data_IF_761891469636
#
_entry.id   IF_761891469636
#
_cell.length_a   1.000
_cell.length_b   1.000
_cell.length_c   1.000
_cell.angle_alpha   90.00
_cell.angle_beta   90.00
_cell.angle_gamma   90.00
#
_symmetry.space_group_name_H-M   'P 1'
#
loop_
_entity.id
_entity.type
_entity.pdbx_description
1 polymer ?
#
# COMPACT_ATOMS: atom_id res chain seq x y z
N UNK A 1 2.68 -27.35 -18.42
CA UNK A 1 3.02 -26.45 -17.44
C UNK A 1 1.86 -25.37 -17.36
N UNK A 2 1.03 -25.22 -16.45
CA UNK A 2 0.05 -24.60 -16.28
C UNK A 2 0.88 -22.97 -16.10
N UNK A 3 0.95 -22.01 -16.73
CA UNK A 3 1.23 -20.54 -16.32
C UNK A 3 -0.32 -19.75 -15.74
N UNK A 4 0.02 -19.13 -14.88
CA UNK A 4 -1.38 -18.59 -14.63
C UNK A 4 -0.95 -16.84 -14.33
N UNK A 5 -0.07 -16.84 -15.15
CA UNK A 5 -0.17 -15.11 -15.46
C UNK A 5 -0.36 -14.43 -16.40
N UNK A 6 -0.95 -13.16 -16.31
CA UNK A 6 -1.58 -12.39 -16.99
C UNK A 6 -0.65 -11.11 -17.42
N UNK A 7 -0.92 -10.69 -18.79
CA UNK A 7 -0.28 -9.20 -19.57
C UNK A 7 -0.49 -8.25 -18.31
N UNK A 8 0.97 -7.29 -18.04
CA UNK A 8 0.89 -6.38 -17.47
C UNK A 8 0.88 -6.47 -15.73
N UNK A 9 0.05 -7.60 -15.52
CA UNK A 9 0.34 -8.35 -13.94
C UNK A 9 1.02 -8.91 -13.05
N UNK A 10 1.68 -8.24 -12.07
CA UNK A 10 3.06 -8.47 -11.84
C UNK A 10 2.65 -10.08 -11.17
N UNK A 11 3.90 -11.22 -11.04
CA UNK A 11 3.07 -12.29 -10.99
C UNK A 11 3.21 -12.34 -9.35
N UNK A 12 3.09 -11.77 -8.65
CA UNK A 12 3.54 -11.91 -6.95
C UNK A 12 1.64 -11.63 -6.39
N UNK A 13 0.89 -10.96 -7.03
CA UNK A 13 -0.48 -10.45 -6.94
C UNK A 13 -1.07 -11.51 -7.21
N UNK A 14 -1.72 -12.48 -6.06
CA UNK A 14 -2.66 -13.20 -6.46
C UNK A 14 -3.63 -13.28 -6.45
N UNK A 15 -4.56 -14.48 -7.33
CA UNK A 15 -6.15 -14.04 -7.20
C UNK A 15 -6.64 -13.14 -6.47
N UNK A 16 -6.44 -13.70 -5.00
CA UNK A 16 -6.94 -12.99 -3.75
C UNK A 16 -6.95 -11.85 -3.58
N UNK A 17 -5.59 -11.31 -4.08
CA UNK A 17 -5.13 -9.97 -3.69
C UNK A 17 -6.10 -8.97 -5.06
N UNK A 18 -5.41 -9.30 -6.21
CA UNK A 18 -6.18 -8.88 -7.52
C UNK A 18 -7.96 -8.89 -7.06
N UNK A 19 -8.35 -9.34 -6.40
CA UNK A 19 -10.38 -9.60 -5.93
C UNK A 19 -9.77 -8.55 -5.06
N UNK A 20 -9.32 -8.99 -3.78
CA UNK A 20 -9.72 -7.75 -2.99
C UNK A 20 -9.15 -5.74 -3.64
N UNK A 21 -8.07 -6.07 -4.27
CA UNK A 21 -7.88 -4.70 -4.88
C UNK A 21 -9.14 -4.16 -5.98
N UNK A 22 -9.73 -4.70 -6.71
CA UNK A 22 -10.69 -5.00 -7.88
C UNK A 22 -11.83 -4.22 -6.92
N UNK A 23 -12.31 -4.92 -6.14
CA UNK A 23 -13.39 -4.74 -5.07
C UNK A 23 -13.69 -3.51 -4.03
N UNK A 24 -12.83 -2.95 -4.33
CA UNK A 24 -12.11 -1.63 -3.68
C UNK A 24 -12.39 -0.55 -4.07
N UNK A 25 -13.46 0.73 -3.57
CA UNK A 25 -13.66 1.29 -3.67
C UNK A 25 -12.73 2.88 -3.49
N UNK A 26 -13.76 3.61 -4.40
CA UNK A 26 -13.11 5.01 -4.30
C UNK A 26 -13.02 5.62 -2.62
N UNK A 27 -11.59 5.91 -1.90
CA UNK A 27 -11.42 6.32 -0.34
C UNK A 27 -10.82 4.95 0.43
N UNK A 28 -10.87 3.94 -0.14
CA UNK A 28 -11.15 2.71 0.89
C UNK A 28 -9.51 2.36 0.83
N UNK A 29 -9.46 1.73 2.11
CA UNK A 29 -7.82 2.18 2.53
C UNK A 29 -7.01 0.91 2.70
N UNK A 30 -5.95 -0.10 1.85
CA UNK A 30 -5.54 -0.72 2.03
C UNK A 30 -4.17 -0.45 3.01
N UNK A 31 -4.01 -1.51 3.70
CA UNK A 31 -2.48 -1.55 4.61
C UNK A 31 -1.74 -2.61 4.33
N UNK A 32 -0.58 -2.13 4.32
CA UNK A 32 0.87 -2.80 3.53
C UNK A 32 1.51 -3.06 5.33
N UNK A 33 1.71 -4.17 5.63
CA UNK A 33 2.38 -4.29 6.99
C UNK A 33 4.03 -4.95 6.59
N UNK A 34 5.02 -4.65 7.27
CA UNK A 34 6.00 -5.77 7.78
C UNK A 34 5.77 -6.91 8.80
N UNK A 35 6.29 -7.91 8.70
CA UNK A 35 6.43 -9.27 10.05
C UNK A 35 5.79 -9.28 11.01
N UNK A 36 6.21 -7.64 11.88
CA UNK A 36 6.01 -7.86 13.06
C UNK A 36 4.92 -7.58 13.50
N UNK A 37 3.75 -6.66 12.30
CA UNK A 37 2.50 -5.94 12.71
C UNK A 37 1.45 -6.55 12.99
N UNK A 38 0.77 -7.20 14.09
CA UNK A 38 -0.34 -7.84 14.56
C UNK A 38 -1.64 -7.85 13.46
N UNK A 39 -1.59 -8.13 12.22
CA UNK A 39 -2.64 -8.20 11.14
C UNK A 39 -3.45 -9.08 11.27
N UNK A 40 -3.57 -9.83 12.08
CA UNK A 40 -4.65 -10.50 11.72
C UNK A 40 -5.57 -10.67 13.52
N UNK A 41 -4.92 -9.52 14.28
CA UNK A 41 -5.77 -9.13 15.38
C UNK A 41 -6.66 -7.58 15.26
N UNK A 42 -6.33 -7.43 14.21
CA UNK A 42 -6.80 -5.86 13.79
C UNK A 42 -7.61 -6.06 12.06
N UNK A 43 -7.60 -7.24 11.44
CA UNK A 43 -8.62 -6.98 10.21
C UNK A 43 -8.73 -8.51 10.04
N UNK A 44 -9.93 -8.72 9.50
CA UNK A 44 -10.18 -10.19 9.09
C UNK A 44 -9.83 -10.87 7.85
N UNK A 45 -9.49 -9.42 6.76
CA UNK A 45 -9.09 -9.88 5.18
C UNK A 45 -7.47 -9.33 5.37
N UNK A 46 -7.03 -10.41 4.78
CA UNK A 46 -5.70 -10.23 5.16
C UNK A 46 -5.23 -11.47 4.09
N UNK A 47 -4.39 -10.22 3.79
CA UNK A 47 -3.50 -11.27 2.21
C UNK A 47 -2.04 -11.44 2.98
N UNK A 48 -1.41 -12.36 2.43
CA UNK A 48 -0.23 -12.86 2.98
C UNK A 48 1.50 -13.01 1.64
N UNK A 49 2.01 -12.16 1.69
CA UNK A 49 3.50 -12.09 0.81
C UNK A 49 4.18 -12.43 1.11
N UNK A 50 4.64 -13.81 1.15
CA UNK A 50 5.63 -14.41 1.93
C UNK A 50 6.76 -14.19 1.14
N UNK A 51 8.00 -13.63 1.70
CA UNK A 51 9.10 -13.51 0.93
C UNK A 51 9.42 -12.76 0.27
N UNK A 52 8.59 -11.46 0.19
CA UNK A 52 8.39 -10.52 -0.22
C UNK A 52 8.50 -9.12 0.62
N UNK A 53 9.49 -8.07 0.75
CA UNK A 53 9.79 -7.24 1.55
C UNK A 53 8.66 -5.97 0.90
N UNK A 54 8.42 -4.92 1.82
CA UNK A 54 7.69 -3.74 1.83
C UNK A 54 8.17 -3.35 0.26
N UNK A 55 9.13 -2.98 -0.23
CA UNK A 55 9.02 -2.27 -1.34
C UNK A 55 8.99 -2.83 -2.89
N UNK A 56 9.34 -4.53 -2.87
CA UNK A 56 8.72 -5.02 -3.76
C UNK A 56 6.94 -5.16 -3.65
N UNK A 57 6.26 -5.38 -2.21
CA UNK A 57 5.05 -5.63 -2.37
C UNK A 57 4.10 -4.33 -2.88
N UNK A 58 5.02 -3.21 -2.53
CA UNK A 58 4.12 -1.85 -2.95
C UNK A 58 4.35 -1.51 -4.43
N UNK A 59 5.85 -2.27 -5.00
CA UNK A 59 6.00 -2.20 -6.64
C UNK A 59 4.68 -2.82 -7.19
N UNK A 60 4.61 -3.90 -6.99
CA UNK A 60 3.38 -4.59 -7.39
C UNK A 60 1.95 -4.54 -6.92
N UNK A 61 1.73 -3.89 -5.85
CA UNK A 61 0.28 -2.92 -5.93
C UNK A 61 -0.27 -1.82 -6.71
N UNK A 62 0.92 -1.11 -6.58
CA UNK A 62 0.83 0.26 -6.80
C UNK A 62 0.98 0.31 -9.12
N UNK A 63 1.72 -0.64 -9.14
CA UNK A 63 1.36 -1.08 -10.48
C UNK A 63 -0.47 -1.11 -11.25
N UNK A 64 -1.43 -1.24 -10.37
CA UNK A 64 -3.15 -1.68 -10.82
C UNK A 64 -3.51 -0.86 -9.80
N UNK A 65 -2.74 -0.04 -8.65
CA UNK A 65 -3.74 0.20 -7.36
C UNK A 65 -3.33 2.09 -7.79
N UNK A 66 -4.71 3.18 -7.90
CA UNK A 66 -4.62 3.87 -8.28
C UNK A 66 -4.51 5.03 -7.00
N UNK A 67 -3.75 5.81 -6.38
CA UNK A 67 -3.80 6.58 -5.15
C UNK A 67 -4.45 8.13 -5.72
N UNK A 68 -5.35 8.62 -4.38
CA UNK A 68 -6.32 9.17 -4.55
C UNK A 68 -5.81 10.59 -4.32
N UNK A 69 -5.96 11.26 -5.14
CA UNK A 69 -5.70 13.01 -5.31
C UNK A 69 -6.66 13.82 -4.77
N UNK A 70 -7.66 13.09 -4.12
CA UNK A 70 -8.77 14.10 -3.71
C UNK A 70 -8.40 14.39 -2.36
N UNK A 71 -7.40 13.65 -1.68
CA UNK A 71 -6.88 14.05 -0.13
C UNK A 71 -5.26 14.31 -0.11
N UNK A 72 -5.16 14.69 0.81
CA UNK A 72 -3.30 15.74 0.42
C UNK A 72 -2.83 15.22 0.73
N UNK A 73 -2.48 13.59 1.00
CA UNK A 73 -1.73 12.54 1.26
C UNK A 73 -2.07 11.11 1.46
N UNK A 74 -2.20 10.47 0.10
CA UNK A 74 -3.30 9.11 -0.34
C UNK A 74 -2.33 8.00 0.44
N UNK A 75 -0.98 7.85 0.80
CA UNK A 75 0.04 7.00 1.39
C UNK A 75 0.88 7.88 2.72
N UNK A 76 0.13 7.37 3.92
CA UNK A 76 1.08 7.32 4.71
C UNK A 76 1.78 6.11 5.67
N UNK A 77 2.82 6.61 6.53
CA UNK A 77 3.99 5.49 6.67
C UNK A 77 3.96 5.90 7.98
N UNK A 78 4.03 4.63 9.18
CA UNK A 78 4.14 4.58 10.41
C UNK A 78 5.25 5.41 10.91
N UNK A 79 4.97 6.21 11.81
CA UNK A 79 6.05 6.85 12.83
C UNK A 79 6.86 6.15 13.40
N UNK A 80 8.63 6.85 13.50
CA UNK A 80 9.40 5.75 14.30
C UNK A 80 9.44 6.15 15.61
N UNK A 81 8.55 5.91 16.76
CA UNK A 81 8.79 6.28 17.76
C UNK A 81 8.19 7.41 17.98
N UNK A 82 7.20 7.99 17.68
CA UNK A 82 6.21 9.03 17.51
C UNK A 82 7.01 10.40 17.09
N UNK A 83 8.39 9.73 15.86
CA UNK A 83 8.71 11.30 15.72
C UNK A 83 8.55 11.10 14.42
N UNK A 84 7.29 12.16 13.41
CA UNK A 84 7.26 12.38 12.38
C UNK A 84 8.37 12.19 11.15
N UNK A 85 9.24 13.15 11.87
CA UNK A 85 10.22 13.54 10.70
C UNK A 85 11.08 12.88 9.89
N UNK A 86 11.45 11.12 11.54
CA UNK A 86 12.72 10.21 10.38
C UNK A 86 12.39 10.02 10.00
N UNK A 87 12.69 9.39 8.79
CA UNK A 87 12.86 8.36 7.83
C UNK A 87 13.79 7.19 8.52
N UNK A 88 14.24 6.17 7.70
CA UNK A 88 14.42 4.77 7.83
C UNK A 88 14.61 4.39 6.80
N UNK A 89 15.21 2.97 6.74
CA UNK A 89 16.06 2.86 4.73
C UNK A 89 14.61 2.32 4.11
N UNK A 90 13.58 1.41 5.11
CA UNK A 90 11.94 0.96 4.21
C UNK A 90 11.46 2.19 3.72
N UNK A 91 10.91 3.28 4.10
CA UNK A 91 10.43 4.45 4.26
C UNK A 91 11.34 4.75 3.00
N UNK A 92 12.43 4.83 2.72
CA UNK A 92 13.44 5.94 1.76
C UNK A 92 13.02 4.89 0.53
N UNK A 93 12.97 3.55 0.71
CA UNK A 93 12.66 2.84 -0.70
C UNK A 93 11.00 2.71 -1.14
N UNK A 94 10.44 2.54 -0.29
CA UNK A 94 8.98 2.96 -0.44
C UNK A 94 8.79 4.51 -1.05
N UNK A 95 9.53 5.47 -0.55
CA UNK A 95 9.14 6.83 -1.56
C UNK A 95 10.08 6.60 -2.80
N UNK A 96 10.93 5.94 -2.70
CA UNK A 96 11.28 5.82 -4.46
C UNK A 96 10.91 4.80 -5.30
N UNK A 97 10.15 3.82 -4.35
CA UNK A 97 9.32 2.76 -5.63
C UNK A 97 7.97 3.59 -5.87
N UNK A 98 7.38 4.01 -4.93
CA UNK A 98 6.08 4.96 -5.08
C UNK A 98 6.58 5.59 -6.41
N UNK A 99 7.73 6.84 -6.36
CA UNK A 99 8.13 7.52 -7.52
C UNK A 99 8.62 7.20 -8.66
N UNK A 100 8.73 5.97 -8.98
CA UNK A 100 8.83 5.11 -10.41
C UNK A 100 7.48 4.32 -10.50
N UNK A 101 7.22 3.99 -10.02
CA UNK A 101 5.91 3.18 -10.72
C UNK A 101 4.83 4.40 -10.89
N UNK A 102 4.49 5.18 -9.71
CA UNK A 102 2.59 6.13 -9.46
C UNK A 102 3.33 7.01 -9.57
N UNK A 103 4.68 7.72 -9.72
CA UNK A 103 4.48 9.12 -10.11
C UNK A 103 5.40 9.64 -8.37
N UNK A 104 6.62 11.02 -9.05
CA UNK A 104 6.73 11.58 -7.46
C UNK A 104 6.38 13.15 -7.00
N UNK A 105 4.82 13.18 -7.85
CA UNK A 105 4.32 14.06 -7.24
C UNK A 105 3.45 13.55 -5.88
N UNK A 106 3.37 12.55 -5.49
CA UNK A 106 2.26 12.05 -4.47
C UNK A 106 3.21 12.29 -3.08
N UNK A 107 2.77 12.72 -2.32
CA UNK A 107 2.74 13.08 -1.00
C UNK A 107 2.72 12.13 -0.11
N UNK A 108 3.62 11.92 0.85
CA UNK A 108 3.51 10.41 1.62
C UNK A 108 4.09 11.35 3.15
N UNK A 109 2.93 11.37 4.05
CA UNK A 109 2.61 11.71 5.40
C UNK A 109 3.07 10.91 6.31
N UNK A 110 2.80 10.89 7.56
CA UNK A 110 3.09 10.22 8.74
C UNK A 110 2.32 10.02 9.45
N UNK A 111 1.62 8.90 10.26
CA UNK A 111 1.01 8.84 11.20
C UNK A 111 1.42 8.15 12.49
N UNK A 112 1.29 8.74 13.59
CA UNK A 112 1.42 8.03 14.78
C UNK A 112 1.00 6.25 15.11
N UNK A 113 2.01 5.66 15.91
CA UNK A 113 1.33 4.00 15.98
C UNK A 113 0.33 3.68 16.05
N UNK A 114 -0.06 4.29 16.90
CA UNK A 114 -1.31 3.75 17.73
C UNK A 114 -2.73 4.46 17.03
N UNK A 115 -2.54 5.56 16.62
CA UNK A 115 -3.50 6.06 15.28
C UNK A 115 -3.30 5.06 13.78
N UNK A 116 -2.57 4.25 13.37
CA UNK A 116 -2.51 3.15 12.46
C UNK A 116 -2.62 2.38 13.00
N UNK A 117 -3.21 1.44 14.00
CA UNK A 117 -4.01 0.85 14.61
C UNK A 117 -5.15 0.55 14.71
N UNK A 118 -5.67 2.11 14.77
CA UNK A 118 -7.19 2.23 13.97
C UNK A 118 -7.51 2.27 13.13
N UNK A 119 -6.64 2.78 12.02
CA UNK A 119 -7.02 2.50 10.81
C UNK A 119 -6.87 1.89 9.82
N UNK A 120 -6.15 0.36 10.67
CA UNK A 120 -6.15 -0.89 10.45
C UNK A 120 -6.80 -1.61 10.57
N UNK A 121 -7.42 -1.30 11.90
CA UNK A 121 -8.82 -2.13 11.75
C UNK A 121 -10.54 -1.69 11.18
N UNK A 122 -9.73 -0.32 10.84
CA UNK A 122 -11.56 -0.10 9.49
C UNK A 122 -10.84 -0.17 8.01
N UNK A 123 -9.42 -0.55 7.69
CA UNK A 123 -9.20 -0.68 6.43
C UNK A 123 -9.92 -1.73 5.51
N UNK A 124 -9.90 -1.59 4.06
CA UNK A 124 -10.63 -3.09 3.73
C UNK A 124 -10.01 -3.77 3.87
N UNK A 125 -8.84 -4.11 3.96
CA UNK A 125 -7.96 -5.23 3.84
C UNK A 125 -6.08 -5.04 4.39
N UNK A 126 -5.65 -5.91 4.76
CA UNK A 126 -3.93 -5.92 5.15
C UNK A 126 -3.97 -7.22 4.19
N UNK A 127 -2.39 -6.52 3.49
CA UNK A 127 -1.76 -7.33 2.68
C UNK A 127 -0.52 -7.37 3.63
N UNK A 128 0.18 -8.54 4.18
CA UNK A 128 1.27 -8.98 5.23
C UNK A 128 2.66 -8.98 4.65
N UNK A 129 3.87 -8.74 4.46
CA UNK A 129 4.90 -9.25 4.08
C UNK A 129 6.22 -9.54 5.02
N UNK A 130 7.06 -10.15 4.26
CA UNK A 130 8.45 -10.67 5.02
C UNK A 130 9.42 -9.80 5.33
N UNK A 131 8.85 -8.15 5.28
CA UNK A 131 9.37 -7.35 5.46
C UNK A 131 10.06 -7.06 6.57
N UNK A 132 10.96 -7.22 7.22
CA UNK A 132 11.86 -7.51 8.73
C UNK A 132 12.25 -6.32 9.51
N UNK A 133 12.55 -5.51 8.86
CA UNK A 133 12.80 -3.78 9.26
C UNK A 133 11.82 -3.39 9.59
N UNK A 134 12.04 -2.90 10.91
CA UNK A 134 11.10 -1.97 11.44
C UNK A 134 10.38 -0.81 10.69
N UNK A 135 9.29 -0.95 11.47
CA UNK A 135 7.89 0.51 10.96
C UNK A 135 7.98 0.57 9.31
N UNK A 136 7.89 -0.86 9.11
CA UNK A 136 8.12 -1.33 7.36
C UNK A 136 6.05 -0.95 7.21
N UNK A 137 5.58 -0.53 7.68
CA UNK A 137 3.88 0.10 7.71
C UNK A 137 3.39 0.69 7.24
N UNK A 138 2.62 1.00 6.15
CA UNK A 138 1.84 2.06 4.57
C UNK A 138 0.83 1.78 4.97
N UNK A 139 -0.43 3.06 4.90
CA UNK A 139 -1.61 3.10 4.44
C UNK A 139 -1.45 3.76 2.91
N UNK A 140 -2.10 2.94 1.97
CA UNK A 140 -3.05 3.14 0.55
C UNK A 140 -4.22 4.13 0.47
N UNK A 141 -4.30 4.94 0.14
CA UNK A 141 -5.79 5.12 -0.09
C UNK A 141 -6.27 5.18 -1.37
N UNK A 142 -6.84 4.36 -1.88
CA UNK A 142 -7.38 4.08 -3.47
C UNK A 142 -8.72 5.18 -3.86
N UNK A 143 -7.71 5.37 -5.16
CA UNK A 143 -8.30 6.98 -6.29
C UNK A 143 -9.28 6.50 -6.94
N UNK A 144 -9.34 7.17 -7.84
CA UNK A 144 -10.48 7.03 -9.00
C UNK A 144 -9.51 7.04 -10.48
N UNK A 145 -10.24 6.10 -11.50
CA UNK A 145 -9.64 5.79 -12.88
C UNK A 145 -10.94 6.49 -13.33
N UNK A 146 -10.37 7.36 -14.46
CA UNK A 146 -11.05 7.98 -15.36
C UNK A 146 -11.45 7.21 -16.78
N UNK A 147 -12.42 7.05 -17.21
CA UNK A 147 -12.59 6.18 -18.68
C UNK A 147 -11.51 5.87 -19.61
N UNK A 148 -10.79 6.94 -19.95
CA UNK A 148 -9.60 6.86 -20.49
C UNK A 148 -8.34 5.56 -19.86
N UNK A 149 -8.93 5.39 -18.30
CA UNK A 149 -7.53 4.09 -18.26
C UNK A 149 -6.37 4.66 -17.29
N UNK A 150 -6.24 6.36 -17.36
CA UNK A 150 -5.29 6.91 -16.63
C UNK A 150 -6.18 7.62 -14.82
N UNK A 151 -5.23 7.54 -13.98
CA UNK A 151 -5.69 8.08 -13.00
C UNK A 151 -6.25 9.43 -12.73
N UNK A 152 -7.03 9.59 -12.11
CA UNK A 152 -7.29 10.95 -11.92
C UNK A 152 -7.09 11.90 -10.87
N UNK A 153 -6.44 12.73 -11.78
CA UNK A 153 -5.47 13.88 -10.87
C UNK A 153 -6.44 15.26 -10.46
N UNK A 154 -6.37 15.75 -10.04
CA UNK A 154 -7.00 16.87 -9.12
C UNK A 154 -6.83 18.12 -9.90
N UNK A 155 -5.46 18.05 -9.90
CA UNK A 155 -4.80 19.79 -10.65
C UNK A 155 -4.07 19.23 -11.59
N UNK A 156 -4.77 18.96 -12.67
CA UNK A 156 -4.61 18.74 -13.84
C UNK A 156 -5.22 19.41 -15.12
#
# INVERSE_FOLDING_TARGET
MCIRDRINIDPILSPEILHTLRSMGHGDKLILSDSNFPAYSMNSRIHRLDGVDAARAAKAILSVFPLDSFIESPIQRMEIDGNPDELNEVHKELMQTTAEVAGDHWKISSIERFKFYEEAKKAFAIITTNETRPFGCFIFTKGVVKPDGSVWLLNQ
#
